data_IF_580059498844
#
_entry.id   IF_580059498844
#
_cell.length_a   1.000
_cell.length_b   1.000
_cell.length_c   1.000
_cell.angle_alpha   90.00
_cell.angle_beta   90.00
_cell.angle_gamma   90.00
#
_symmetry.space_group_name_H-M   'P 1'
#
loop_
_entity.id
_entity.type
_entity.pdbx_description
1 polymer ?
#
# COMPACT_ATOMS: atom_id res chain seq x y z
N UNK A 1 -9.68 5.70 -10.59
CA UNK A 1 -8.22 5.62 -10.52
C UNK A 1 -8.15 4.48 -9.25
N UNK A 2 -7.04 3.53 -9.20
CA UNK A 2 -6.93 2.20 -8.49
C UNK A 2 -6.65 2.76 -6.86
N UNK A 3 -5.81 3.26 -6.47
CA UNK A 3 -5.56 3.70 -5.12
C UNK A 3 -7.24 4.52 -4.40
N UNK A 4 -7.94 5.23 -5.44
CA UNK A 4 -8.93 5.62 -4.81
C UNK A 4 -10.27 4.64 -4.86
N UNK A 5 -10.35 3.76 -5.60
CA UNK A 5 -11.86 3.21 -6.05
C UNK A 5 -10.96 1.82 -4.95
N UNK A 6 -9.78 1.40 -4.46
CA UNK A 6 -9.57 0.26 -3.48
C UNK A 6 -9.87 0.60 -2.24
N UNK A 7 -9.21 2.01 -1.97
CA UNK A 7 -9.69 2.23 -0.29
C UNK A 7 -10.86 3.01 0.30
N UNK A 8 -11.53 3.68 -1.02
CA UNK A 8 -12.91 3.67 -0.65
C UNK A 8 -13.87 3.11 -0.28
N UNK A 9 -13.72 1.68 -1.04
CA UNK A 9 -14.62 0.13 -0.99
C UNK A 9 -13.69 -0.14 0.14
N UNK A 10 -13.09 -0.20 0.78
CA UNK A 10 -12.98 -0.87 2.06
C UNK A 10 -12.76 -0.01 3.21
N UNK A 11 -13.82 1.35 3.15
CA UNK A 11 -14.54 2.05 4.17
C UNK A 11 -13.24 3.02 4.95
N UNK A 12 -12.18 3.46 3.70
CA UNK A 12 -11.14 4.62 4.44
C UNK A 12 -11.92 5.70 3.73
N UNK A 13 -11.77 7.70 4.87
CA UNK A 13 -12.45 8.89 4.14
C UNK A 13 -11.76 9.01 3.16
N UNK A 14 -12.13 9.98 2.57
CA UNK A 14 -12.25 10.83 1.54
C UNK A 14 -10.55 11.22 1.92
N UNK A 15 -10.46 11.60 2.64
CA UNK A 15 -9.02 12.39 3.11
C UNK A 15 -8.27 11.38 3.49
N UNK A 16 -8.44 10.56 3.98
CA UNK A 16 -7.36 9.38 3.91
C UNK A 16 -6.90 8.57 2.69
N UNK A 17 -7.90 8.16 1.80
CA UNK A 17 -7.98 8.29 0.75
C UNK A 17 -7.14 8.95 -0.45
N UNK A 18 -7.37 10.47 -0.09
CA UNK A 18 -5.98 11.25 -0.86
C UNK A 18 -4.85 11.32 -0.14
N UNK A 19 -4.58 11.27 1.07
CA UNK A 19 -3.34 10.83 1.46
C UNK A 19 -2.47 9.96 0.92
N UNK A 20 -3.53 8.86 0.59
CA UNK A 20 -2.69 7.95 0.31
C UNK A 20 -2.38 7.70 -1.49
N UNK A 21 -3.29 8.53 -2.16
CA UNK A 21 -3.09 8.85 -3.06
C UNK A 21 -2.03 9.31 -3.33
N UNK A 22 -1.95 10.67 -2.57
CA UNK A 22 -0.51 11.44 -2.63
C UNK A 22 1.10 10.59 -2.62
N UNK A 23 1.35 9.95 -1.96
CA UNK A 23 1.77 8.84 -1.59
C UNK A 23 2.47 8.16 -2.52
N UNK A 24 1.28 6.95 -2.92
CA UNK A 24 1.30 6.55 -4.42
C UNK A 24 1.71 7.30 -5.38
N UNK A 25 0.96 8.68 -5.64
CA UNK A 25 1.98 9.10 -7.50
C UNK A 25 3.35 9.71 -6.66
N UNK A 26 3.45 10.20 -5.76
CA UNK A 26 5.33 10.17 -5.49
C UNK A 26 6.06 9.16 -5.38
N UNK A 27 5.76 7.95 -5.23
CA UNK A 27 6.11 7.00 -4.85
C UNK A 27 6.16 6.46 -6.54
N UNK A 28 5.43 6.28 -7.20
CA UNK A 28 5.32 6.16 -8.51
C UNK A 28 6.76 7.36 -9.21
N UNK A 29 6.16 8.59 -9.33
CA UNK A 29 7.19 9.56 -9.89
C UNK A 29 8.84 9.86 -9.85
N UNK A 30 9.01 9.55 -8.38
CA UNK A 30 9.70 9.83 -8.11
C UNK A 30 11.32 8.94 -7.43
N UNK A 31 10.59 7.67 -7.47
CA UNK A 31 11.17 6.24 -6.97
C UNK A 31 11.79 5.98 -5.76
N UNK A 32 10.79 7.45 -4.86
CA UNK A 32 11.16 7.49 -3.16
C UNK A 32 9.77 7.35 -2.55
N UNK A 33 9.84 6.88 -1.42
CA UNK A 33 8.31 7.23 -0.45
C UNK A 33 8.41 8.56 0.15
N UNK A 34 7.19 8.69 0.16
CA UNK A 34 7.29 10.01 0.69
C UNK A 34 6.70 10.01 2.05
N UNK A 35 7.22 10.85 3.36
CA UNK A 35 7.03 10.77 4.66
C UNK A 35 6.45 12.36 4.60
N UNK A 36 5.24 11.90 5.56
CA UNK A 36 4.03 12.98 5.37
C UNK A 36 3.93 12.97 7.32
N UNK A 37 4.72 13.67 8.04
CA UNK A 37 4.37 14.18 9.16
C UNK A 37 2.96 14.21 9.93
N UNK A 38 1.97 14.58 9.07
CA UNK A 38 0.75 14.73 9.96
C UNK A 38 0.12 13.54 9.07
N UNK A 39 0.52 12.50 8.45
CA UNK A 39 -0.12 11.62 8.02
C UNK A 39 -0.57 10.11 8.91
N UNK A 40 -1.82 9.90 9.52
CA UNK A 40 -1.87 9.08 10.62
C UNK A 40 -3.60 8.39 10.01
N UNK A 41 -2.62 6.80 9.50
CA UNK A 41 -4.34 6.44 9.36
C UNK A 41 -4.76 5.67 10.39
N UNK A 42 -5.78 5.54 10.69
CA UNK A 42 -5.88 4.51 11.88
C UNK A 42 -5.98 3.08 11.18
N UNK A 43 -5.25 2.18 12.42
CA UNK A 43 -5.33 1.00 12.14
C UNK A 43 -7.07 -0.01 12.22
N UNK A 44 -7.43 -0.56 10.98
CA UNK A 44 -8.18 -1.26 11.44
C UNK A 44 -8.67 -2.99 11.40
N UNK A 45 -9.24 -3.59 11.73
CA UNK A 45 -9.56 -4.93 11.81
C UNK A 45 -10.15 -5.48 10.65
N UNK A 46 -10.59 -4.73 9.80
CA UNK A 46 -11.21 -5.07 8.39
C UNK A 46 -9.75 -4.94 7.47
N UNK A 47 -9.20 -4.27 7.85
CA UNK A 47 -7.59 -4.29 6.54
C UNK A 47 -6.36 -5.01 7.24
N UNK A 48 -5.95 -5.77 6.96
CA UNK A 48 -4.63 -6.73 7.36
C UNK A 48 -3.74 -6.22 6.70
N UNK A 49 -2.56 -6.63 7.20
CA UNK A 49 -1.15 -6.34 6.68
C UNK A 49 -1.05 -7.05 5.46
N UNK A 50 -1.63 -7.89 4.96
CA UNK A 50 -1.50 -8.60 4.04
C UNK A 50 -2.15 -8.05 2.81
N UNK A 51 -3.44 -7.27 3.01
CA UNK A 51 -4.15 -6.25 2.02
C UNK A 51 -3.10 -5.06 1.44
N UNK A 52 -2.72 -4.83 2.57
CA UNK A 52 -1.40 -3.36 2.18
C UNK A 52 -0.28 -3.60 1.57
N UNK A 53 0.03 -5.14 2.10
CA UNK A 53 1.34 -5.51 1.22
C UNK A 53 0.82 -5.88 -0.14
N UNK A 54 -0.32 -6.37 -0.11
CA UNK A 54 -0.76 -6.58 -1.97
C UNK A 54 -1.10 -5.27 -2.71
N UNK A 55 -1.48 -4.60 -2.08
CA UNK A 55 -1.85 -2.99 -2.67
C UNK A 55 -0.60 -2.55 -3.18
N UNK A 56 0.63 -2.51 -2.47
CA UNK A 56 1.97 -1.75 -2.09
C UNK A 56 2.50 -2.50 -3.61
N UNK A 57 2.53 -3.96 -3.57
CA UNK A 57 2.85 -5.26 -4.55
C UNK A 57 2.31 -5.06 -5.84
N UNK A 58 1.28 -4.28 -5.86
CA UNK A 58 0.49 -4.30 -6.95
C UNK A 58 0.79 -3.27 -8.03
N UNK A 59 1.16 -1.85 -7.19
CA UNK A 59 1.51 -0.90 -7.32
C UNK A 59 3.41 -1.25 -8.54
N UNK A 60 3.80 -1.50 -7.53
CA UNK A 60 5.00 -2.30 -7.77
C UNK A 60 5.71 -2.90 -8.83
N UNK A 61 4.53 -4.12 -9.12
CA UNK A 61 4.17 -4.50 -10.57
C UNK A 61 4.16 -3.71 -11.70
N UNK A 62 2.77 -2.85 -11.45
CA UNK A 62 2.94 -2.08 -12.77
C UNK A 62 3.98 -1.00 -13.15
N UNK A 63 4.64 -0.46 -12.08
CA UNK A 63 5.52 0.61 -12.59
C UNK A 63 6.86 0.13 -12.08
N UNK A 64 7.08 -0.82 -12.23
CA UNK A 64 8.81 -1.55 -11.86
C UNK A 64 9.39 -1.23 -10.90
N UNK A 65 8.98 -1.12 -9.85
CA UNK A 65 9.69 -0.38 -8.72
C UNK A 65 10.22 -1.76 -8.12
N UNK A 66 11.29 -1.50 -7.16
CA UNK A 66 11.79 -2.15 -6.66
C UNK A 66 11.12 -2.84 -4.89
N UNK A 67 10.89 -4.48 -4.86
CA UNK A 67 10.51 -4.61 -3.88
C UNK A 67 11.10 -3.97 -2.65
N UNK A 68 11.80 -3.65 -2.34
CA UNK A 68 11.90 -2.72 -1.31
C UNK A 68 11.80 -1.13 -1.50
N UNK A 69 11.75 -0.63 -1.99
CA UNK A 69 11.06 0.50 -2.23
C UNK A 69 9.32 0.18 -2.10
N UNK A 70 9.02 -0.66 -2.47
CA UNK A 70 7.39 -1.21 -2.00
C UNK A 70 7.10 -1.24 -0.50
N UNK A 71 7.81 -2.12 -0.02
CA UNK A 71 8.17 -2.47 1.68
C UNK A 71 8.02 -1.44 2.39
N UNK A 72 8.98 -0.21 1.82
CA UNK A 72 9.12 1.17 2.71
C UNK A 72 8.33 1.86 2.81
N UNK A 73 7.46 1.64 1.38
CA UNK A 73 6.52 2.35 1.24
C UNK A 73 4.89 2.24 2.39
N UNK A 74 4.88 1.03 2.23
CA UNK A 74 3.60 0.54 2.94
C UNK A 74 4.15 0.69 4.16
N UNK A 75 5.18 0.18 4.85
CA UNK A 75 6.05 1.01 6.17
C UNK A 75 5.66 2.02 6.46
N UNK A 76 6.30 2.97 5.57
CA UNK A 76 6.14 4.71 6.05
C UNK A 76 4.69 5.21 6.20
N UNK A 77 3.46 4.76 4.74
CA UNK A 77 2.21 5.39 5.06
C UNK A 77 1.28 4.80 6.13
N UNK A 78 1.33 2.93 6.29
CA UNK A 78 0.49 2.37 6.90
C UNK A 78 0.78 2.51 8.49
N UNK A 79 2.22 3.10 9.04
CA UNK A 79 2.87 2.54 10.43
C UNK A 79 2.34 2.16 11.28
N UNK A 80 0.74 2.42 11.46
CA UNK A 80 0.53 1.61 13.02
C UNK A 80 -0.24 0.12 12.15
N UNK A 81 0.18 -0.27 11.16
CA UNK A 81 0.20 -1.88 10.99
C UNK A 81 0.93 -2.50 11.14
N UNK A 82 2.42 -1.53 10.97
CA UNK A 82 3.75 -2.38 10.99
C UNK A 82 4.93 -1.84 11.92
N UNK A 83 3.76 -1.61 12.52
CA UNK A 83 4.83 -1.01 13.91
C UNK A 83 5.89 -1.39 14.23
N UNK A 84 5.48 -3.17 14.62
CA UNK A 84 6.78 -4.32 15.08
C UNK A 84 7.04 -4.98 14.01
N UNK A 85 7.06 -4.40 12.79
CA UNK A 85 7.51 -5.40 11.81
C UNK A 85 9.09 -4.76 11.29
N UNK A 86 9.70 -5.46 10.81
CA UNK A 86 10.95 -5.21 10.39
C UNK A 86 11.05 -4.83 8.56
N UNK A 87 11.84 -4.36 7.87
CA UNK A 87 11.80 -4.29 6.70
C UNK A 87 12.11 -5.21 5.99
N UNK A 88 12.93 -6.24 6.56
CA UNK A 88 13.47 -7.29 5.90
C UNK A 88 12.36 -8.67 5.58
N UNK A 89 11.36 -8.71 6.95
CA UNK A 89 10.53 -9.32 6.96
C UNK A 89 8.99 -9.21 6.39
N UNK A 90 8.93 -7.37 5.70
CA UNK A 90 8.28 -7.16 4.90
C UNK A 90 8.58 -7.23 3.68
N UNK A 91 9.95 -7.26 2.94
CA UNK A 91 10.07 -7.31 1.42
C UNK A 91 9.70 -8.90 1.24
N UNK A 92 10.31 -10.07 2.57
CA UNK A 92 10.34 -11.09 2.38
C UNK A 92 8.78 -11.64 1.70
N UNK A 93 7.90 -11.30 2.35
CA UNK A 93 6.36 -10.90 2.33
C UNK A 93 5.85 -10.65 1.44
N UNK A 94 5.87 -10.06 0.93
CA UNK A 94 5.39 -8.70 0.44
C UNK A 94 4.24 -9.01 -0.70
N UNK A 95 4.35 -10.48 -1.32
CA UNK A 95 3.61 -11.13 -2.40
C UNK A 95 3.09 -12.19 -1.28
N UNK A 96 2.20 -12.14 -0.43
CA UNK A 96 1.58 -13.39 0.18
C UNK A 96 -0.41 -13.31 -0.19
N UNK A 97 -0.54 -14.54 -0.72
CA UNK A 97 -1.97 -15.12 -1.34
C UNK A 97 -2.63 -16.01 -0.23
N UNK A 98 -2.03 -16.21 0.63
CA UNK A 98 -2.40 -16.59 1.92
C UNK A 98 -2.90 -16.18 3.17
N UNK A 99 -4.77 -16.29 3.58
CA UNK A 99 -4.77 -15.28 4.57
C UNK A 99 -5.91 -14.56 4.29
N UNK A 100 -6.38 -13.75 4.99
CA UNK A 100 -7.56 -12.85 4.92
C UNK A 100 -6.86 -11.48 4.39
N UNK A 101 -7.25 -11.14 3.08
CA UNK A 101 -7.20 -9.95 2.31
C UNK A 101 -8.23 -9.04 1.87
N UNK A 102 -8.52 -8.14 2.18
CA UNK A 102 -9.63 -7.03 1.15
C UNK A 102 -9.03 -6.83 -0.76
N UNK A 103 -7.57 -6.69 -0.46
CA UNK A 103 -7.18 -5.93 -1.28
C UNK A 103 -6.27 -7.36 -2.01
N UNK A 104 -7.10 -8.01 -3.22
CA UNK A 104 -6.34 -9.10 -3.97
C UNK A 104 -4.77 -8.94 -4.35
N UNK A 105 -4.27 -9.32 -4.87
CA UNK A 105 -3.09 -9.66 -5.87
C UNK A 105 -3.72 -8.94 -7.38
N UNK A 106 -3.35 -8.26 -7.76
CA UNK A 106 -3.86 -7.70 -9.23
C UNK A 106 -2.63 -7.26 -10.43
N UNK A 107 -2.62 -8.18 -11.49
CA UNK A 107 -1.22 -7.59 -12.23
C UNK A 107 -1.82 -6.82 -13.60
N UNK A 108 -3.11 -6.63 -13.42
CA UNK A 108 -4.07 -6.24 -14.79
C UNK A 108 -4.16 -4.73 -14.41
N UNK A 109 -4.00 -4.02 -13.21
CA UNK A 109 -4.15 -2.87 -13.09
C UNK A 109 -4.55 -1.76 -14.12
N UNK A 110 -3.23 -1.43 -14.76
CA UNK A 110 -3.44 -0.74 -16.12
C UNK A 110 -4.24 -0.71 -16.81
N UNK A 111 -4.68 -2.07 -17.01
CA UNK A 111 -6.03 -2.70 -18.37
C UNK A 111 -6.90 -2.04 -17.86
N UNK A 112 -7.22 -1.71 -16.41
CA UNK A 112 -8.80 -1.29 -16.15
C UNK A 112 -8.58 0.15 -16.17
N UNK A 113 -7.85 0.46 -15.61
CA UNK A 113 -7.24 1.87 -15.59
C UNK A 113 -6.49 2.75 -16.43
#
# INVERSE_FOLDING_TARGET
QYTTDTFCQIGLTEHETFQIRQCVEYLVKNEKVLSLPDLRIERRPEITQISLKNFAWNIAYQYKLPGQLAAQFVMTTFREWFADSTLYTVVKNLKTTSGNHAIPIDTHILKKY
#
